data_IF_425496096165
#
_entry.id   IF_425496096165
#
_cell.length_a   1.000
_cell.length_b   1.000
_cell.length_c   1.000
_cell.angle_alpha   90.00
_cell.angle_beta   90.00
_cell.angle_gamma   90.00
#
_symmetry.space_group_name_H-M   'P 1'
#
loop_
_entity.id
_entity.type
_entity.pdbx_description
1 polymer ?
#
# COMPACT_ATOMS: atom_id res chain seq x y z
N UNK A 1 2.82 9.93 25.98
CA UNK A 1 1.27 9.81 25.29
C UNK A 1 1.44 9.45 24.15
N UNK A 2 0.50 9.35 23.42
CA UNK A 2 0.10 8.87 22.12
C UNK A 2 -0.82 9.33 21.53
N UNK A 3 -0.26 9.95 20.11
CA UNK A 3 -0.22 10.45 19.13
C UNK A 3 -0.90 9.77 17.96
N UNK A 4 -1.85 10.15 16.91
CA UNK A 4 -2.20 9.12 15.84
C UNK A 4 -2.78 10.52 14.78
N UNK A 5 -1.88 10.08 13.71
CA UNK A 5 -2.13 10.99 12.43
C UNK A 5 -2.58 9.79 11.47
N UNK A 6 -3.47 10.69 10.34
CA UNK A 6 -3.38 10.05 9.03
C UNK A 6 -2.72 9.41 8.41
N UNK A 7 -2.72 8.50 7.75
CA UNK A 7 -1.51 8.37 6.61
C UNK A 7 -1.47 9.08 5.64
N UNK A 8 -0.34 9.36 4.14
CA UNK A 8 -0.53 9.81 3.12
C UNK A 8 -1.00 9.41 2.35
N UNK A 9 -1.55 9.98 0.45
CA UNK A 9 -1.78 8.99 -0.04
C UNK A 9 -0.66 8.94 -1.01
N UNK A 10 0.64 9.91 -1.12
CA UNK A 10 1.69 9.64 -2.10
C UNK A 10 2.59 9.06 -1.18
N UNK A 11 3.37 8.55 -1.56
CA UNK A 11 4.91 7.68 -1.37
C UNK A 11 6.01 8.37 -1.90
N UNK A 12 7.06 8.32 -0.90
CA UNK A 12 8.48 9.10 -1.32
C UNK A 12 9.58 7.75 -0.93
N UNK A 13 10.43 7.38 -2.27
CA UNK A 13 10.89 5.92 -1.99
C UNK A 13 12.33 6.81 -2.44
N UNK A 14 12.54 8.09 -2.93
CA UNK A 14 13.66 8.65 -3.55
C UNK A 14 14.51 9.16 -2.46
N UNK A 15 13.90 10.12 -1.43
CA UNK A 15 14.59 10.96 -0.69
C UNK A 15 15.16 9.91 0.36
N UNK A 16 16.68 10.33 0.71
CA UNK A 16 17.63 9.23 1.75
C UNK A 16 16.80 9.80 2.42
N UNK A 17 17.13 9.00 3.57
CA UNK A 17 16.40 8.79 4.89
C UNK A 17 17.50 9.14 5.78
N UNK A 18 17.95 9.01 7.22
CA UNK A 18 18.84 9.46 8.33
C UNK A 18 18.15 7.81 8.71
N UNK A 19 19.77 7.56 9.16
CA UNK A 19 19.81 6.54 10.11
C UNK A 19 18.43 6.25 10.69
N UNK A 20 17.76 6.03 11.08
CA UNK A 20 16.93 5.21 11.68
C UNK A 20 16.59 3.39 11.75
N UNK A 21 16.40 3.14 13.13
CA UNK A 21 15.70 1.97 13.87
C UNK A 21 14.50 1.53 12.74
N UNK A 22 14.41 0.09 12.00
CA UNK A 22 13.26 0.01 11.92
C UNK A 22 12.69 -1.17 12.39
N UNK A 23 11.12 -1.33 12.39
CA UNK A 23 10.37 -2.29 13.12
C UNK A 23 9.82 -3.45 12.20
N UNK A 24 9.08 -4.44 12.33
CA UNK A 24 8.16 -4.94 12.01
C UNK A 24 6.78 -4.66 11.89
N UNK A 25 5.98 -4.75 10.86
CA UNK A 25 4.55 -4.15 10.81
C UNK A 25 3.91 -5.36 11.67
N UNK A 26 2.79 -4.73 12.71
CA UNK A 26 2.01 -5.70 13.51
C UNK A 26 1.17 -6.20 13.09
N UNK A 27 0.70 -6.24 11.51
CA UNK A 27 -0.60 -6.75 10.63
C UNK A 27 -0.69 -7.20 9.69
N UNK A 28 0.21 -7.87 9.90
CA UNK A 28 1.13 -8.59 8.68
C UNK A 28 -0.46 -9.88 7.89
N UNK A 29 -0.74 -10.41 9.01
CA UNK A 29 -1.79 -11.42 8.69
C UNK A 29 -3.26 -10.84 7.91
N UNK A 30 -3.45 -9.57 8.79
CA UNK A 30 -4.25 -8.72 7.21
C UNK A 30 -4.25 -7.90 6.21
N UNK A 31 -3.24 -7.31 6.64
CA UNK A 31 -2.40 -6.87 5.47
C UNK A 31 -2.41 -7.76 4.14
N UNK A 32 -2.09 -9.42 4.44
CA UNK A 32 -1.97 -10.23 3.46
C UNK A 32 -3.49 -10.54 2.84
N UNK A 33 -4.04 -10.54 3.77
CA UNK A 33 -5.85 -10.74 3.63
C UNK A 33 -6.44 -10.07 2.52
N UNK A 34 -6.07 -8.91 3.09
CA UNK A 34 -6.53 -7.54 2.32
C UNK A 34 -5.52 -7.85 0.57
N UNK A 35 -4.65 -7.80 0.51
CA UNK A 35 -4.14 -7.50 -0.66
C UNK A 35 -4.36 -9.33 -1.59
N UNK A 36 -4.09 -9.82 -0.72
CA UNK A 36 -5.36 -11.49 -1.81
C UNK A 36 -6.73 -10.77 -2.13
N UNK A 37 -7.58 -9.75 -1.75
CA UNK A 37 -8.32 -9.70 -1.99
C UNK A 37 -8.22 -8.51 -3.02
N UNK A 38 -7.33 -7.80 -3.15
CA UNK A 38 -6.91 -6.66 -3.85
C UNK A 38 -6.13 -7.42 -5.25
N UNK A 39 -5.22 -8.35 -5.25
CA UNK A 39 -4.76 -9.13 -6.02
C UNK A 39 -5.59 -9.83 -7.39
N UNK A 40 -7.49 -10.13 -7.06
CA UNK A 40 -8.21 -10.43 -8.01
C UNK A 40 -8.84 -9.31 -8.67
N UNK A 41 -8.40 -7.97 -8.80
CA UNK A 41 -9.17 -6.44 -8.92
C UNK A 41 -8.61 -6.54 -9.83
N UNK A 42 -9.01 -5.52 -11.23
CA UNK A 42 -8.34 -5.46 -12.16
C UNK A 42 -8.32 -3.86 -11.96
N UNK A 43 -7.05 -3.06 -12.45
CA UNK A 43 -7.06 -2.04 -12.60
C UNK A 43 -8.37 -1.20 -12.93
N UNK A 44 -9.46 -1.36 -13.75
CA UNK A 44 -10.42 -0.53 -13.87
C UNK A 44 -11.49 -0.95 -12.90
N UNK A 45 -11.52 -2.18 -12.23
CA UNK A 45 -12.48 -2.32 -10.85
C UNK A 45 -11.57 -1.19 -9.52
N UNK A 46 -10.71 -1.04 -9.23
CA UNK A 46 -9.64 -0.49 -8.30
C UNK A 46 -10.10 0.87 -8.95
N UNK A 47 -10.03 1.45 -9.96
CA UNK A 47 -10.25 2.76 -10.26
C UNK A 47 -11.34 3.64 -9.66
N UNK A 48 -12.91 2.29 -9.70
CA UNK A 48 -14.31 2.31 -9.47
C UNK A 48 -14.35 2.15 -7.89
N UNK A 49 -13.30 1.33 -7.23
CA UNK A 49 -13.50 1.21 -5.68
C UNK A 49 -12.84 2.38 -4.85
N UNK A 50 -11.75 2.71 -5.45
CA UNK A 50 -10.82 3.65 -4.45
C UNK A 50 -10.84 5.19 -5.08
N UNK A 51 -11.66 5.23 -6.38
CA UNK A 51 -12.24 6.89 -6.53
C UNK A 51 -10.67 7.27 -7.52
N UNK A 52 -10.13 7.18 -8.07
CA UNK A 52 -8.86 7.20 -8.29
C UNK A 52 -8.74 7.79 -9.97
N UNK A 53 -7.91 8.43 -10.55
CA UNK A 53 -6.97 8.40 -11.63
C UNK A 53 -6.62 7.03 -12.48
N UNK A 54 -6.78 6.50 -13.79
CA UNK A 54 -6.59 5.78 -15.00
C UNK A 54 -5.36 5.24 -14.12
N UNK A 55 -4.35 6.21 -14.53
CA UNK A 55 -2.56 5.94 -14.20
C UNK A 55 -2.54 5.47 -12.68
N UNK A 56 -3.34 6.16 -11.77
CA UNK A 56 -2.86 5.78 -10.34
C UNK A 56 -3.53 4.57 -10.02
N UNK A 57 -4.70 4.15 -10.67
CA UNK A 57 -5.65 2.42 -10.91
C UNK A 57 -4.92 1.64 -11.17
N UNK A 58 -3.71 1.79 -12.32
CA UNK A 58 -3.15 0.87 -13.01
C UNK A 58 -1.76 0.59 -11.81
N UNK A 59 -0.99 1.89 -11.31
CA UNK A 59 -0.12 1.61 -10.49
C UNK A 59 -0.35 1.19 -9.16
N UNK A 60 -2.09 1.30 -8.91
CA UNK A 60 -2.49 0.33 -7.34
C UNK A 60 -2.27 -0.94 -7.88
N UNK A 61 -2.82 -1.09 -9.33
CA UNK A 61 -2.85 -2.92 -9.49
C UNK A 61 -1.53 -3.17 -9.31
N UNK A 62 -0.46 -2.91 -10.00
CA UNK A 62 0.80 -3.53 -10.21
C UNK A 62 0.76 -3.36 -8.57
N UNK A 63 0.96 -2.57 -7.98
CA UNK A 63 1.54 -2.64 -6.72
C UNK A 63 1.06 -3.74 -5.65
N UNK A 64 -0.17 -3.78 -5.89
CA UNK A 64 -1.18 -5.08 -5.16
C UNK A 64 -0.36 -6.18 -5.80
N UNK A 65 -0.21 -6.66 -7.17
CA UNK A 65 0.81 -7.75 -7.75
C UNK A 65 2.36 -8.15 -6.75
N UNK A 66 2.79 -6.89 -7.13
CA UNK A 66 4.13 -6.86 -6.75
C UNK A 66 3.96 -7.41 -5.07
N UNK A 67 3.02 -6.61 -4.34
CA UNK A 67 3.44 -6.67 -2.73
C UNK A 67 3.38 -8.96 -2.64
N UNK A 68 4.17 -8.98 -1.83
CA UNK A 68 5.04 -9.51 -0.52
C UNK A 68 4.77 -9.22 0.82
N UNK A 69 4.38 -10.90 1.11
CA UNK A 69 4.50 -10.60 2.85
C UNK A 69 6.47 -10.45 2.99
N UNK A 70 6.65 -9.07 3.69
CA UNK A 70 8.27 -9.03 3.43
C UNK A 70 8.52 -9.64 4.97
N UNK A 71 7.99 -10.72 5.68
CA UNK A 71 8.51 -11.72 6.43
C UNK A 71 8.99 -13.18 5.69
#
# INVERSE_FOLDING_TARGET
MKLVLSPAKSLDYETKLPIVETSEACFLKEAERLNRLLKKKSARSLKKLQNISDDLAHLNYERNQEWTNPL
#
